data_IF_814697469737
#
_entry.id   IF_814697469737
#
_cell.length_a   1.000
_cell.length_b   1.000
_cell.length_c   1.000
_cell.angle_alpha   90.00
_cell.angle_beta   90.00
_cell.angle_gamma   90.00
#
_symmetry.space_group_name_H-M   'P 1'
#
loop_
_entity.id
_entity.type
_entity.pdbx_description
1 polymer ?
#
# COMPACT_ATOMS: atom_id res chain seq x y z
N UNK A 1 -1.34 -18.07 -18.63
CA UNK A 1 -1.96 -17.27 -18.96
C UNK A 1 -1.35 -15.92 -18.19
N UNK A 2 -1.02 -14.72 -18.83
CA UNK A 2 -0.38 -13.87 -18.02
C UNK A 2 -1.22 -12.86 -17.24
N UNK A 3 -0.32 -12.78 -16.50
CA UNK A 3 -0.82 -12.20 -14.69
C UNK A 3 -1.02 -10.72 -14.80
N UNK A 4 -1.67 -10.05 -14.27
CA UNK A 4 -1.62 -8.24 -14.15
C UNK A 4 -1.57 -8.34 -12.80
N UNK A 5 -0.30 -7.13 -12.90
CA UNK A 5 0.10 -5.98 -11.60
C UNK A 5 -0.55 -5.05 -11.17
N UNK A 6 -0.67 -5.23 -9.88
CA UNK A 6 -1.02 -3.78 -9.28
C UNK A 6 -0.44 -3.22 -8.33
N UNK A 7 0.24 -2.26 -8.61
CA UNK A 7 0.74 -1.14 -7.34
C UNK A 7 0.51 0.30 -7.24
N UNK A 8 -0.35 -0.10 -6.05
CA UNK A 8 -0.60 1.37 -5.32
C UNK A 8 0.71 2.39 -4.72
N UNK A 9 1.44 3.62 -4.59
CA UNK A 9 2.09 4.48 -4.18
C UNK A 9 3.51 4.24 -5.13
N UNK A 10 3.22 4.22 -6.73
CA UNK A 10 4.61 3.70 -7.23
C UNK A 10 5.84 4.70 -6.98
N UNK A 11 5.56 5.64 -7.07
CA UNK A 11 6.75 6.59 -6.71
C UNK A 11 7.25 6.49 -5.30
N UNK A 12 6.98 5.74 -4.02
CA UNK A 12 7.53 5.57 -2.62
C UNK A 12 8.50 4.25 -3.38
N UNK A 13 9.67 4.54 -1.90
CA UNK A 13 10.91 3.81 -1.59
C UNK A 13 10.58 1.91 -1.86
N UNK A 14 9.40 1.37 -1.50
CA UNK A 14 8.94 0.06 -2.31
C UNK A 14 8.70 0.10 -3.02
N UNK A 15 7.01 1.16 -3.87
CA UNK A 15 6.82 0.69 -5.04
C UNK A 15 7.58 1.07 -5.61
N UNK A 16 8.49 1.88 -6.00
CA UNK A 16 9.46 1.54 -7.17
C UNK A 16 10.32 0.56 -7.71
N UNK A 17 10.95 0.05 -6.30
CA UNK A 17 11.32 -1.06 -6.32
C UNK A 17 10.93 -2.56 -7.05
N UNK A 18 9.30 -2.22 -6.38
CA UNK A 18 8.51 -3.53 -6.53
C UNK A 18 8.32 -3.26 -8.48
N UNK A 19 8.06 -2.24 -8.87
CA UNK A 19 7.74 -2.05 -10.14
C UNK A 19 9.24 -2.11 -10.80
N UNK A 20 10.50 -1.98 -10.46
CA UNK A 20 11.90 -1.96 -11.19
C UNK A 20 11.62 -3.93 -11.42
N UNK A 21 11.90 -4.50 -9.88
CA UNK A 21 12.12 -5.67 -9.93
C UNK A 21 11.01 -6.75 -11.12
N UNK A 22 9.74 -6.17 -11.11
CA UNK A 22 9.03 -6.85 -11.96
C UNK A 22 9.36 -6.45 -13.22
N UNK A 23 10.27 -5.62 -13.90
CA UNK A 23 10.21 -5.12 -15.37
C UNK A 23 11.26 -6.32 -15.23
N UNK A 24 12.34 -6.28 -14.68
CA UNK A 24 13.31 -6.62 -14.70
C UNK A 24 13.04 -8.57 -14.84
N UNK A 25 12.82 -9.16 -14.00
CA UNK A 25 12.01 -10.29 -13.54
C UNK A 25 11.15 -10.78 -14.41
N UNK A 26 10.32 -10.53 -15.33
CA UNK A 26 8.95 -10.97 -15.75
C UNK A 26 9.15 -10.83 -17.35
N UNK A 27 8.34 -11.42 -17.95
CA UNK A 27 8.00 -11.19 -19.50
C UNK A 27 6.11 -10.97 -19.58
N UNK A 28 6.63 -10.66 -21.38
CA UNK A 28 4.67 -10.90 -21.32
C UNK A 28 4.22 -12.11 -21.61
N UNK A 29 4.32 -13.18 -21.41
CA UNK A 29 4.10 -14.33 -20.95
C UNK A 29 3.67 -14.28 -19.60
N UNK A 30 4.78 -14.43 -18.83
CA UNK A 30 4.00 -14.52 -17.30
C UNK A 30 3.24 -13.22 -16.43
N UNK A 31 3.66 -11.93 -17.20
CA UNK A 31 3.52 -10.68 -16.77
C UNK A 31 3.00 -9.77 -17.93
N UNK A 32 1.57 -9.65 -18.05
CA UNK A 32 1.08 -8.95 -19.19
C UNK A 32 1.41 -7.31 -19.55
N UNK A 33 0.66 -6.71 -18.01
CA UNK A 33 0.81 -5.97 -17.69
C UNK A 33 0.64 -5.39 -15.96
N UNK A 34 1.41 -3.96 -15.97
CA UNK A 34 1.85 -3.49 -14.83
C UNK A 34 1.44 -2.05 -14.82
N UNK A 35 -0.10 -2.56 -13.49
CA UNK A 35 -0.96 -1.03 -13.52
C UNK A 35 -0.05 -0.60 -12.53
N UNK A 36 0.11 1.19 -12.30
CA UNK A 36 0.63 1.60 -11.32
C UNK A 36 0.05 3.03 -10.82
N UNK A 37 0.02 3.52 -10.13
CA UNK A 37 -1.31 4.30 -9.20
C UNK A 37 -0.95 5.15 -8.23
N UNK A 38 -0.76 6.72 -8.44
CA UNK A 38 -0.49 7.91 -7.69
C UNK A 38 -1.57 8.77 -7.82
N UNK A 39 -1.33 9.52 -6.59
CA UNK A 39 -2.37 10.60 -6.69
C UNK A 39 -1.60 12.05 -7.77
N UNK A 40 -0.44 12.32 -7.89
CA UNK A 40 0.12 12.91 -8.60
C UNK A 40 0.24 12.67 -10.41
N UNK A 41 0.82 13.18 -11.09
CA UNK A 41 1.56 12.82 -12.44
C UNK A 41 2.85 12.14 -12.36
N UNK A 42 3.24 11.46 -12.54
CA UNK A 42 4.12 10.38 -12.20
C UNK A 42 4.89 10.16 -14.09
N UNK A 43 6.50 10.77 -13.78
CA UNK A 43 7.56 10.25 -14.35
C UNK A 43 8.08 9.19 -14.31
N UNK A 44 7.67 8.35 -14.98
CA UNK A 44 7.66 6.72 -14.81
C UNK A 44 9.56 6.85 -15.36
N UNK A 45 10.34 6.48 -14.56
CA UNK A 45 11.77 6.47 -15.17
C UNK A 45 12.51 4.99 -15.28
N UNK A 46 10.99 3.66 -15.40
CA UNK A 46 11.35 2.85 -16.50
C UNK A 46 10.53 2.87 -17.58
N UNK A 47 10.88 2.69 -18.63
CA UNK A 47 10.55 2.75 -20.09
C UNK A 47 10.27 0.99 -19.86
N UNK A 48 9.25 0.72 -20.17
CA UNK A 48 8.18 -0.27 -19.69
C UNK A 48 7.33 -0.63 -20.50
N UNK A 49 6.78 -1.40 -21.81
CA UNK A 49 5.46 -1.18 -22.59
C UNK A 49 4.35 -2.16 -21.89
N UNK A 50 4.48 -2.62 -20.65
CA UNK A 50 3.60 -3.27 -20.16
C UNK A 50 2.99 -2.06 -19.06
N UNK A 51 3.62 -0.86 -18.86
CA UNK A 51 3.40 -0.49 -17.40
C UNK A 51 2.45 0.88 -18.11
N UNK A 52 1.11 0.41 -17.30
CA UNK A 52 -0.36 1.72 -17.23
C UNK A 52 -0.57 2.41 -16.37
N UNK A 53 0.11 3.56 -16.54
CA UNK A 53 -0.31 4.73 -15.49
C UNK A 53 -1.67 4.89 -14.97
N UNK A 54 -1.88 4.88 -13.75
CA UNK A 54 -3.29 5.70 -13.77
C UNK A 54 -3.79 6.35 -12.27
N UNK A 55 -3.88 7.75 -12.69
CA UNK A 55 -3.99 8.72 -11.54
C UNK A 55 -5.67 8.09 -10.50
N UNK A 56 -4.85 7.72 -9.56
CA UNK A 56 -5.97 7.26 -8.64
C UNK A 56 -6.02 7.51 -6.95
N UNK A 57 -6.92 8.39 -6.67
CA UNK A 57 -6.75 9.00 -5.27
C UNK A 57 -7.51 8.11 -4.34
N UNK A 58 -7.44 7.14 -3.33
CA UNK A 58 -8.20 6.33 -2.55
C UNK A 58 -8.56 7.02 -1.35
N UNK A 59 -8.24 8.09 -1.09
CA UNK A 59 -8.25 9.09 -0.17
C UNK A 59 -10.25 9.82 -0.09
N UNK A 60 -10.70 9.19 -1.43
CA UNK A 60 -11.66 10.27 -1.77
C UNK A 60 -12.91 9.21 -1.95
N UNK A 61 -13.58 9.04 -0.58
CA UNK A 61 -14.99 8.99 -0.61
C UNK A 61 -15.59 10.02 0.64
N UNK A 62 -16.47 10.71 0.79
CA UNK A 62 -17.13 11.72 1.74
C UNK A 62 -15.73 12.51 2.04
N UNK A 63 -16.01 14.05 1.66
CA UNK A 63 -15.64 14.93 2.97
C UNK A 63 -14.49 15.33 3.97
N UNK A 64 -13.23 14.48 3.70
CA UNK A 64 -12.03 15.11 4.17
C UNK A 64 -11.22 16.28 3.78
N UNK A 65 -11.18 17.17 4.48
CA UNK A 65 -9.94 18.35 3.62
C UNK A 65 -8.95 18.24 4.03
N UNK A 66 -8.05 18.27 2.64
CA UNK A 66 -6.44 17.66 2.58
C UNK A 66 -5.72 18.53 3.75
N UNK A 67 -6.36 19.44 4.47
CA UNK A 67 -5.05 20.15 5.42
C UNK A 67 -5.02 19.66 6.75
N UNK A 68 -5.36 18.44 6.87
CA UNK A 68 -5.31 18.37 8.44
C UNK A 68 -4.64 17.06 8.62
N UNK A 69 -3.70 16.13 7.87
CA UNK A 69 -2.46 15.62 8.61
C UNK A 69 -1.97 16.14 9.38
N UNK A 70 -2.17 16.53 10.31
CA UNK A 70 -1.05 16.50 11.79
C UNK A 70 -0.50 15.47 11.76
N UNK A 71 0.99 15.22 11.64
CA UNK A 71 1.70 14.01 11.81
C UNK A 71 1.92 13.23 13.11
N UNK A 72 1.59 14.33 13.83
CA UNK A 72 1.10 13.53 16.11
C UNK A 72 0.06 13.16 16.39
N UNK A 73 -1.01 12.96 15.11
CA UNK A 73 -2.56 12.32 15.49
C UNK A 73 -2.29 10.67 15.17
N UNK A 74 -2.16 10.05 15.98
CA UNK A 74 -2.47 8.58 15.77
C UNK A 74 -3.34 7.98 15.44
N UNK A 75 -4.72 8.80 16.01
CA UNK A 75 -5.81 8.09 15.79
C UNK A 75 -6.65 8.67 14.41
N UNK A 76 -6.06 10.21 13.45
CA UNK A 76 -6.51 10.35 12.69
C UNK A 76 -5.40 9.83 11.26
N UNK A 77 -4.45 9.36 11.43
CA UNK A 77 -3.51 8.47 10.87
C UNK A 77 -4.02 7.61 10.46
N UNK A 78 -5.05 6.61 11.47
CA UNK A 78 -5.54 5.39 11.89
C UNK A 78 -6.73 5.39 10.59
N UNK A 79 -7.57 6.58 10.87
CA UNK A 79 -8.61 6.43 10.15
C UNK A 79 -8.73 7.05 8.99
N UNK A 80 -7.50 7.51 8.71
CA UNK A 80 -7.08 8.04 6.85
C UNK A 80 -6.68 7.09 6.62
N UNK A 81 -5.71 6.39 6.98
CA UNK A 81 -5.16 4.83 6.55
C UNK A 81 -6.54 3.78 5.79
N UNK A 82 -7.20 3.59 7.26
CA UNK A 82 -8.50 2.99 7.31
C UNK A 82 -9.18 3.14 5.99
N UNK A 83 -9.94 4.35 5.88
CA UNK A 83 -10.75 4.68 4.75
C UNK A 83 -10.01 4.51 3.57
N UNK A 84 -8.95 4.90 3.23
CA UNK A 84 -7.47 4.72 2.21
C UNK A 84 -7.57 2.72 1.83
N UNK A 85 -7.28 2.17 2.73
CA UNK A 85 -6.82 0.72 2.25
C UNK A 85 -8.53 0.18 2.25
N UNK A 86 -10.08 0.63 2.72
CA UNK A 86 -11.11 -0.44 2.28
C UNK A 86 -11.93 -0.01 0.68
N UNK A 87 -11.44 1.98 0.71
CA UNK A 87 -11.75 2.09 -0.85
C UNK A 87 -11.39 1.56 -1.65
N UNK A 88 -9.75 1.25 -1.73
CA UNK A 88 -8.56 0.20 -2.11
C UNK A 88 -9.83 -1.39 -2.67
N UNK A 89 -10.15 -1.79 -1.56
CA UNK A 89 -10.31 -2.72 -1.28
C UNK A 89 -11.95 -3.12 -2.31
N UNK A 90 -12.47 -2.20 -1.51
CA UNK A 90 -14.12 -1.80 -2.57
C UNK A 90 -13.61 -1.75 -4.14
N UNK A 91 -12.98 -0.84 -4.56
CA UNK A 91 -13.00 -0.82 -6.02
C UNK A 91 -11.82 -2.30 -6.62
N UNK A 92 -11.25 -2.63 -6.11
CA UNK A 92 -10.87 -3.85 -6.66
C UNK A 92 -11.51 -4.90 -6.11
N UNK A 93 -12.58 -5.61 -5.47
CA UNK A 93 -13.58 -6.52 -5.31
C UNK A 93 -14.69 -5.72 -6.50
N UNK A 94 -14.88 -5.23 -7.14
CA UNK A 94 -15.73 -4.56 -7.81
C UNK A 94 -14.99 -5.00 -9.37
N UNK A 95 -13.74 -4.70 -9.75
CA UNK A 95 -13.23 -4.44 -10.84
C UNK A 95 -12.29 -5.61 -11.16
N UNK A 96 -12.10 -6.54 -10.09
CA UNK A 96 -11.09 -7.59 -10.71
C UNK A 96 -11.58 -8.98 -10.09
N UNK A 97 -12.88 -9.40 -10.59
CA UNK A 97 -13.09 -10.69 -9.67
C UNK A 97 -12.19 -12.06 -10.11
N UNK A 98 -10.99 -11.82 -10.77
CA UNK A 98 -10.13 -12.93 -10.90
C UNK A 98 -8.71 -12.36 -9.87
N UNK A 99 -9.27 -11.44 -8.36
CA UNK A 99 -7.80 -11.52 -8.17
C UNK A 99 -7.42 -12.51 -7.58
N UNK A 100 -5.64 -12.60 -7.16
CA UNK A 100 -5.19 -13.81 -6.86
C UNK A 100 -4.72 -13.53 -5.69
N UNK A 101 -4.17 -12.85 -4.82
CA UNK A 101 -3.38 -12.18 -4.33
C UNK A 101 -3.40 -10.52 -4.00
N UNK A 102 -3.01 -10.09 -2.36
CA UNK A 102 -3.10 -8.79 -1.93
C UNK A 102 -1.87 -8.76 -1.46
N UNK A 103 -1.00 -8.18 -1.43
CA UNK A 103 0.70 -7.80 -0.54
C UNK A 103 0.37 -6.51 0.09
N UNK A 104 -0.06 -6.39 1.37
CA UNK A 104 0.18 -5.60 2.31
C UNK A 104 1.17 -4.97 2.61
N UNK A 105 2.22 -3.82 2.18
CA UNK A 105 3.47 -4.36 3.17
C UNK A 105 3.42 -3.32 4.81
N UNK A 106 3.65 -3.93 5.72
CA UNK A 106 3.14 -3.03 7.17
C UNK A 106 4.97 -2.95 7.64
N UNK A 107 5.02 -2.87 8.82
CA UNK A 107 6.25 -2.73 9.44
C UNK A 107 6.53 -2.82 11.00
N UNK A 108 7.66 -2.92 11.55
CA UNK A 108 7.99 -2.87 12.97
C UNK A 108 7.13 -2.77 14.03
N UNK A 109 6.12 -1.06 13.76
CA UNK A 109 5.79 -0.28 14.42
C UNK A 109 4.26 -1.13 15.02
N UNK A 110 3.83 -2.24 14.42
CA UNK A 110 3.30 -3.40 14.83
C UNK A 110 3.07 -3.76 16.38
N UNK A 111 4.29 -4.16 16.28
CA UNK A 111 4.87 -4.47 17.61
C UNK A 111 5.29 -3.27 18.74
N UNK A 112 5.06 -1.99 18.29
CA UNK A 112 5.13 -1.18 19.48
C UNK A 112 7.24 -0.50 19.78
N UNK A 113 8.37 -1.39 18.59
CA UNK A 113 9.20 -1.51 19.04
C UNK A 113 9.66 0.65 18.91
N UNK A 114 8.80 1.19 18.25
CA UNK A 114 9.59 2.55 18.86
C UNK A 114 8.78 3.44 19.38
N UNK A 115 8.40 2.53 20.86
CA UNK A 115 7.30 2.87 22.34
C UNK A 115 8.31 2.49 22.99
N UNK A 116 8.80 1.31 23.12
CA UNK A 116 8.92 -0.09 24.26
C UNK A 116 10.25 -0.72 23.55
N UNK A 117 10.94 -1.49 24.48
CA UNK A 117 11.77 -2.71 24.34
C UNK A 117 11.54 -3.55 23.99
N UNK A 118 11.02 -4.09 22.55
CA UNK A 118 10.19 -5.45 22.61
C UNK A 118 11.20 -6.66 22.44
N UNK A 119 11.05 -7.99 23.02
CA UNK A 119 11.95 -8.71 23.09
C UNK A 119 12.42 -9.12 21.76
N UNK A 120 13.29 -9.13 21.47
CA UNK A 120 14.53 -9.50 19.99
C UNK A 120 14.90 -11.19 19.95
N UNK A 121 14.73 -12.07 18.49
CA UNK A 121 13.88 -11.25 17.46
C UNK A 121 12.09 -11.38 17.85
N UNK A 122 11.94 -10.37 17.16
CA UNK A 122 10.26 -10.40 17.40
C UNK A 122 9.42 -11.16 16.28
N UNK A 123 9.08 -12.06 16.74
CA UNK A 123 7.97 -13.22 15.77
C UNK A 123 6.54 -12.78 15.61
N UNK A 124 6.27 -13.10 14.49
CA UNK A 124 5.09 -13.05 13.97
C UNK A 124 4.31 -13.48 14.38
N UNK A 125 4.53 -14.17 15.29
CA UNK A 125 3.12 -14.74 16.31
C UNK A 125 2.91 -13.87 17.43
N UNK A 126 3.90 -13.07 17.86
CA UNK A 126 3.73 -12.13 18.99
C UNK A 126 2.61 -11.67 19.22
N UNK A 127 2.23 -11.15 20.48
CA UNK A 127 0.64 -10.61 20.12
C UNK A 127 1.00 -9.52 19.74
N UNK A 128 -0.18 -8.50 19.55
CA UNK A 128 -0.31 -7.22 19.11
C UNK A 128 0.48 -6.23 20.45
N UNK A 129 1.14 -5.89 20.42
CA UNK A 129 1.30 -4.61 21.73
C UNK A 129 0.22 -3.86 21.62
N UNK A 130 -0.36 -3.63 22.63
CA UNK A 130 -1.32 -2.20 22.71
C UNK A 130 -0.84 -1.58 23.86
N UNK A 131 -0.62 -0.34 23.59
CA UNK A 131 -0.08 0.97 24.50
C UNK A 131 -1.31 1.87 24.33
N UNK A 132 -1.33 2.62 25.10
CA UNK A 132 -2.15 3.82 25.50
C UNK A 132 -3.19 4.20 24.66
N UNK A 133 -2.37 4.38 23.12
CA UNK A 133 -3.24 4.96 22.14
C UNK A 133 -3.28 3.64 20.94
N UNK A 134 -4.14 4.04 19.96
CA UNK A 134 -4.95 2.95 19.20
C UNK A 134 -3.81 2.86 18.44
N UNK A 135 -2.48 1.56 17.98
CA UNK A 135 -1.78 1.76 16.88
C UNK A 135 -2.44 1.67 15.40
N UNK A 136 -1.57 2.05 14.42
CA UNK A 136 -1.85 2.23 13.45
C UNK A 136 -2.18 1.24 12.40
N UNK A 137 -2.38 0.17 12.82
CA UNK A 137 -2.42 -0.93 12.40
C UNK A 137 -4.22 -1.72 12.36
N UNK A 138 -4.82 -1.81 11.26
CA UNK A 138 -6.08 -2.15 10.92
C UNK A 138 -6.41 -3.45 12.06
N UNK A 139 -7.56 -3.57 12.36
CA UNK A 139 -8.05 -4.50 13.84
C UNK A 139 -8.87 -5.41 12.77
#
# INVERSE_FOLDING_TARGET
MAKTAFTSGASGLRGSAIIKHACNTTTSDNRDSIIVTLRSPFECIFADPRIKFIVLNFTYDVSYPEEKMKEDDFAESYAVNKTLFENFLTAIDNTAPKLENITLPSGRKYYNLHIELVPSPVQESSPRCYGPFESLYFR
#
